data_IF_045695252828
#
_entry.id   IF_045695252828
#
_cell.length_a   1.000
_cell.length_b   1.000
_cell.length_c   1.000
_cell.angle_alpha   90.00
_cell.angle_beta   90.00
_cell.angle_gamma   90.00
#
_symmetry.space_group_name_H-M   'P 1'
#
loop_
_entity.id
_entity.type
_entity.pdbx_description
1 polymer ?
#
# COMPACT_ATOMS: atom_id res chain seq x y z
N UNK A 1 13.05 2.40 -12.95
CA UNK A 1 12.15 1.15 -13.67
C UNK A 1 11.09 0.40 -12.73
N UNK A 2 9.81 -0.22 -12.99
CA UNK A 2 8.98 -0.73 -12.66
C UNK A 2 9.88 -1.84 -11.96
N UNK A 3 10.79 -2.24 -12.03
CA UNK A 3 11.31 -3.52 -11.81
C UNK A 3 12.57 -3.15 -10.48
N UNK A 4 12.82 -2.04 -10.57
CA UNK A 4 13.73 -1.25 -8.98
C UNK A 4 13.05 -1.04 -8.36
N UNK A 5 12.00 -0.10 -8.51
CA UNK A 5 10.36 0.13 -7.18
C UNK A 5 10.17 -1.22 -6.80
N UNK A 6 9.63 -2.07 -7.63
CA UNK A 6 9.30 -3.42 -6.74
C UNK A 6 10.42 -3.72 -6.26
N UNK A 7 11.31 -3.91 -6.46
CA UNK A 7 13.03 -4.17 -6.35
C UNK A 7 12.87 -3.95 -4.28
N UNK A 8 13.10 -2.27 -4.48
CA UNK A 8 12.95 -1.66 -3.50
C UNK A 8 12.05 -1.84 -2.47
N UNK A 9 10.64 -1.77 -2.52
CA UNK A 9 9.31 -2.14 -1.82
C UNK A 9 9.22 -3.36 -1.25
N UNK A 10 10.25 -4.33 -1.99
CA UNK A 10 10.28 -5.74 -1.37
C UNK A 10 11.35 -5.70 -0.04
N UNK A 11 12.37 -4.97 -0.30
CA UNK A 11 13.85 -4.86 0.64
C UNK A 11 13.08 -3.95 2.10
N UNK A 12 11.95 -3.28 1.52
CA UNK A 12 11.27 -2.32 2.29
C UNK A 12 10.56 -3.38 3.33
N UNK A 13 9.86 -3.80 3.13
CA UNK A 13 8.68 -5.08 3.68
C UNK A 13 9.35 -5.85 4.26
N UNK A 14 10.39 -6.26 3.93
CA UNK A 14 11.52 -7.34 4.65
C UNK A 14 12.06 -6.73 6.22
N UNK A 15 12.22 -5.33 5.71
CA UNK A 15 12.85 -4.43 7.01
C UNK A 15 11.69 -4.41 8.01
N UNK A 16 10.38 -4.44 7.16
CA UNK A 16 8.91 -3.85 8.37
C UNK A 16 8.28 -4.55 8.36
N UNK A 17 8.73 -5.96 8.05
CA UNK A 17 8.14 -7.24 7.93
C UNK A 17 6.99 -7.50 9.17
N UNK A 18 7.35 -7.54 10.70
CA UNK A 18 6.55 -7.62 11.72
C UNK A 18 5.52 -6.71 11.79
N UNK A 19 5.68 -5.37 11.22
CA UNK A 19 4.33 -4.36 11.01
C UNK A 19 4.01 -4.87 10.09
N UNK A 20 4.56 -5.29 8.75
CA UNK A 20 3.54 -5.43 7.70
C UNK A 20 2.25 -6.25 7.58
N UNK A 21 3.02 -7.40 9.01
CA UNK A 21 2.00 -8.67 8.71
C UNK A 21 0.83 -8.59 9.64
N UNK A 22 0.89 -7.66 10.57
CA UNK A 22 0.03 -6.92 11.39
C UNK A 22 -1.18 -5.86 10.83
N UNK A 23 -0.95 -6.01 9.51
CA UNK A 23 -1.79 -4.98 8.24
C UNK A 23 -3.29 -6.08 7.98
N UNK A 24 -4.43 -5.48 7.81
CA UNK A 24 -5.13 -6.37 7.26
C UNK A 24 -4.78 -6.62 5.85
N UNK A 25 -5.66 -7.77 4.86
CA UNK A 25 -5.29 -8.17 3.52
C UNK A 25 -5.60 -7.01 3.03
N UNK A 26 -6.93 -6.43 3.18
CA UNK A 26 -7.50 -4.88 2.33
C UNK A 26 -6.14 -4.15 2.65
N UNK A 27 -5.02 -3.71 3.73
CA UNK A 27 -4.61 -2.73 3.69
C UNK A 27 -3.03 -2.95 3.04
N UNK A 28 -2.91 -4.46 2.89
CA UNK A 28 -1.43 -5.17 2.23
C UNK A 28 -1.80 -4.71 1.13
N UNK A 29 -2.97 -5.49 0.08
CA UNK A 29 -3.63 -5.50 -0.92
C UNK A 29 -3.37 -3.96 -1.65
N UNK A 30 -3.92 -3.21 -0.66
CA UNK A 30 -4.09 -1.51 -1.53
C UNK A 30 -2.67 -1.09 -1.31
N UNK A 31 -1.74 -1.41 -0.70
CA UNK A 31 -0.26 -0.62 -0.53
C UNK A 31 0.75 -1.64 -1.80
N UNK A 32 0.65 -3.19 -1.68
CA UNK A 32 1.39 -3.79 -2.64
C UNK A 32 0.74 -3.14 -4.35
N UNK A 33 -0.56 -3.01 -4.65
CA UNK A 33 -0.58 -2.33 -5.81
C UNK A 33 -0.18 -0.76 -6.06
N UNK A 34 -0.02 0.27 -4.98
CA UNK A 34 0.03 0.95 -5.60
C UNK A 34 2.05 1.62 -5.27
N UNK A 35 2.59 0.10 -4.88
CA UNK A 35 4.28 0.07 -4.93
C UNK A 35 4.15 -0.49 -6.48
N UNK A 36 3.29 -1.45 -6.90
CA UNK A 36 3.80 -2.36 -8.17
C UNK A 36 3.81 -1.12 -9.37
N UNK A 37 2.49 -0.15 -9.07
CA UNK A 37 1.96 0.53 -10.36
C UNK A 37 2.87 1.53 -10.83
N UNK A 38 3.33 1.41 -12.10
CA UNK A 38 4.12 2.60 -12.09
C UNK A 38 3.52 4.43 -11.75
N UNK A 39 2.26 4.66 -12.35
CA UNK A 39 1.44 5.28 -11.63
C UNK A 39 0.36 5.30 -10.91
N UNK A 40 0.16 6.64 -9.57
CA UNK A 40 -1.00 6.65 -9.06
C UNK A 40 -2.10 6.49 -9.52
N UNK A 41 -2.14 7.06 -10.45
CA UNK A 41 -3.61 6.91 -11.43
C UNK A 41 -4.01 5.32 -11.65
N UNK A 42 -3.05 4.84 -12.04
CA UNK A 42 -3.21 3.38 -12.32
C UNK A 42 -3.96 2.48 -11.19
N UNK A 43 -2.75 2.77 -10.52
CA UNK A 43 -3.13 2.01 -8.75
C UNK A 43 -4.59 2.34 -8.41
N UNK A 44 -4.78 3.54 -8.57
CA UNK A 44 -5.90 3.67 -8.01
C UNK A 44 -7.44 3.34 -8.49
N UNK A 45 -7.30 3.12 -9.77
CA UNK A 45 -8.43 2.77 -10.87
C UNK A 45 -8.05 1.40 -10.86
N UNK A 46 -6.98 0.58 -10.32
CA UNK A 46 -7.37 -0.74 -9.94
C UNK A 46 -8.35 -0.89 -9.23
N UNK A 47 -7.77 -0.41 -7.94
CA UNK A 47 -8.29 -0.63 -6.45
C UNK A 47 -9.86 -0.44 -6.78
N UNK A 48 -10.07 0.93 -7.44
CA UNK A 48 -11.60 1.05 -7.59
C UNK A 48 -12.40 -0.23 -8.18
N UNK A 49 -11.27 -0.43 -9.13
CA UNK A 49 -12.49 -1.52 -9.57
C UNK A 49 -12.42 -2.80 -8.69
N UNK A 50 -11.55 -3.18 -8.51
CA UNK A 50 -11.58 -4.11 -7.34
C UNK A 50 -12.34 -4.48 -6.19
N UNK A 51 -12.54 -2.99 -5.73
CA UNK A 51 -12.89 -2.75 -4.32
C UNK A 51 -14.72 -2.37 -4.45
N UNK A 52 -14.93 -2.31 -5.85
CA UNK A 52 -15.78 -1.26 -6.59
C UNK A 52 -16.34 0.06 -5.68
N UNK A 53 -15.41 0.83 -5.49
CA UNK A 53 -15.62 2.05 -4.32
C UNK A 53 -14.66 3.26 -6.06
N UNK A 54 -15.21 4.35 -4.97
CA UNK A 54 -14.53 5.65 -6.39
C UNK A 54 -13.01 5.85 -5.86
N UNK A 55 -12.43 6.56 -7.06
CA UNK A 55 -10.83 6.43 -6.97
C UNK A 55 -10.69 7.23 -5.59
N UNK A 56 -11.28 8.58 -5.54
CA UNK A 56 -11.12 9.21 -4.35
C UNK A 56 -10.56 8.23 -2.95
N UNK A 57 -11.68 7.28 -2.85
CA UNK A 57 -11.59 6.21 -1.69
C UNK A 57 -10.60 5.52 -1.85
N UNK A 58 -10.42 5.19 -2.83
CA UNK A 58 -8.97 4.36 -3.17
C UNK A 58 -8.14 4.95 -2.42
N UNK A 59 -7.46 6.52 -2.83
CA UNK A 59 -6.28 7.41 -2.37
C UNK A 59 -6.76 7.49 -0.92
N UNK A 60 -7.54 7.43 -0.11
CA UNK A 60 -8.41 7.44 0.96
C UNK A 60 -7.44 6.44 1.80
N UNK A 61 -7.75 4.88 1.19
CA UNK A 61 -7.51 3.31 1.65
C UNK A 61 -6.03 3.46 1.70
N UNK A 62 -5.54 3.90 0.59
CA UNK A 62 -3.58 4.08 0.61
C UNK A 62 -3.46 5.29 1.62
N UNK A 63 -3.82 6.15 2.08
CA UNK A 63 -3.22 6.67 3.32
C UNK A 63 -3.33 6.42 4.76
N UNK A 64 -4.75 5.93 4.90
CA UNK A 64 -4.98 5.24 5.97
C UNK A 64 -4.52 3.50 5.92
N UNK A 65 -3.82 2.94 5.22
CA UNK A 65 -3.22 1.90 5.17
C UNK A 65 -1.70 2.37 5.52
N UNK A 66 -1.14 3.41 5.11
CA UNK A 66 -0.14 3.90 5.37
C UNK A 66 0.10 4.59 7.09
N UNK A 67 -0.84 5.05 7.23
CA UNK A 67 -1.17 5.64 8.49
C UNK A 67 -0.88 4.52 9.65
N UNK A 68 -1.64 3.55 9.21
CA UNK A 68 -1.82 2.13 10.22
C UNK A 68 -0.44 1.57 10.23
N UNK A 69 0.35 1.62 9.08
CA UNK A 69 1.80 1.03 9.23
C UNK A 69 2.97 2.02 9.56
N UNK A 70 2.32 3.24 9.52
CA UNK A 70 3.17 4.37 10.28
C UNK A 70 3.67 4.04 11.77
N UNK A 71 2.37 3.91 12.11
CA UNK A 71 2.12 3.65 13.59
C UNK A 71 2.37 2.16 14.31
N UNK A 72 2.69 1.52 13.24
CA UNK A 72 3.15 0.18 13.94
C UNK A 72 4.84 0.13 14.03
N UNK A 73 5.42 1.05 12.73
CA UNK A 73 6.85 0.58 12.80
C UNK A 73 6.94 1.61 14.08
N UNK A 74 6.39 2.73 14.63
CA UNK A 74 7.09 3.89 15.48
C UNK A 74 6.30 3.66 17.00
N UNK A 75 5.20 2.89 17.10
CA UNK A 75 4.55 2.73 18.04
C UNK A 75 3.54 3.67 18.03
N UNK A 76 3.61 4.52 17.47
CA UNK A 76 2.24 5.58 17.71
C UNK A 76 1.99 6.29 16.49
N UNK A 77 1.09 7.14 16.03
CA UNK A 77 0.66 7.89 14.92
C UNK A 77 1.83 9.32 15.47
#
# INVERSE_FOLDING_TARGET
>A
TIKERYRQAVEYMNWFKPAWGQLTEEERYVLETFYMDAEESGAALTISEELNIERSSAYNKKNRALDHLTMLLYGKA
#
